data_IF_543315591460
#
_entry.id   IF_543315591460
#
_cell.length_a   1.000
_cell.length_b   1.000
_cell.length_c   1.000
_cell.angle_alpha   90.00
_cell.angle_beta   90.00
_cell.angle_gamma   90.00
#
_symmetry.space_group_name_H-M   'P 1'
#
loop_
_entity.id
_entity.type
_entity.pdbx_description
1 polymer ?
#
# COMPACT_ATOMS: atom_id res chain seq x y z
N UNK A 1 12.37 36.76 41.05
CA UNK A 1 12.33 36.36 39.46
C UNK A 1 12.49 35.34 39.17
N UNK A 2 11.02 34.47 39.30
CA UNK A 2 10.99 33.51 38.75
C UNK A 2 11.19 33.13 37.35
N UNK A 3 12.26 32.40 36.41
CA UNK A 3 12.58 31.80 35.41
C UNK A 3 11.79 30.53 35.13
N UNK A 4 10.81 31.27 34.30
CA UNK A 4 9.49 30.10 33.40
C UNK A 4 10.25 29.52 32.85
N UNK A 5 10.34 28.22 33.16
CA UNK A 5 10.48 27.06 32.11
C UNK A 5 9.59 27.33 31.22
N UNK A 6 10.20 27.71 30.26
CA UNK A 6 9.04 27.54 29.03
C UNK A 6 9.41 25.36 28.13
N UNK A 7 8.10 24.87 28.90
CA UNK A 7 7.67 23.80 28.20
C UNK A 7 7.74 24.14 26.92
N UNK A 8 8.97 23.32 26.28
CA UNK A 8 8.95 23.68 24.79
C UNK A 8 7.96 22.44 24.41
N UNK A 9 6.50 22.52 23.87
CA UNK A 9 5.41 21.69 23.26
C UNK A 9 6.56 20.84 21.97
N UNK A 10 7.25 19.38 21.83
CA UNK A 10 7.84 18.62 21.20
C UNK A 10 6.83 19.32 20.00
N UNK A 11 7.56 19.77 19.00
CA UNK A 11 6.44 20.12 17.24
C UNK A 11 6.33 18.53 17.14
N UNK A 12 5.20 18.16 16.57
CA UNK A 12 4.60 16.87 16.07
C UNK A 12 5.46 16.23 15.30
N UNK A 13 5.79 15.44 14.42
CA UNK A 13 5.83 15.03 13.30
C UNK A 13 5.21 15.28 12.22
N UNK A 14 5.46 15.56 10.99
CA UNK A 14 4.65 15.74 10.09
C UNK A 14 3.54 14.32 10.16
N UNK A 15 3.73 13.10 10.01
CA UNK A 15 3.38 11.98 10.13
C UNK A 15 2.37 11.55 11.12
N UNK A 16 2.62 12.39 12.34
CA UNK A 16 2.48 12.38 13.71
C UNK A 16 1.13 13.47 13.95
N UNK A 17 1.14 14.26 13.31
CA UNK A 17 0.43 15.60 12.94
C UNK A 17 -1.02 14.73 11.93
N UNK A 18 -0.45 14.41 11.03
CA UNK A 18 -1.45 13.58 10.07
C UNK A 18 -2.26 12.68 10.69
N UNK A 19 -1.73 11.40 11.17
CA UNK A 19 -2.76 10.46 11.81
C UNK A 19 -3.32 10.73 12.79
N UNK A 20 -3.10 11.82 13.70
CA UNK A 20 -4.14 12.52 14.80
C UNK A 20 -5.34 13.10 13.90
N UNK A 21 -5.33 13.70 12.87
CA UNK A 21 -6.17 14.23 11.72
C UNK A 21 -7.05 13.49 11.24
N UNK A 22 -8.12 13.42 10.95
CA UNK A 22 -9.10 12.48 9.93
C UNK A 22 -9.07 11.47 8.66
N UNK A 23 -9.10 9.86 9.26
CA UNK A 23 -8.49 8.93 7.96
C UNK A 23 -8.70 9.06 6.46
N UNK A 24 -10.18 9.55 6.77
CA UNK A 24 -10.81 10.15 5.48
C UNK A 24 -10.24 11.60 5.08
N UNK A 25 -9.21 11.94 4.61
CA UNK A 25 -8.87 13.41 4.08
C UNK A 25 -9.39 13.56 2.83
N UNK A 26 -10.01 14.71 2.74
CA UNK A 26 -10.53 15.53 1.55
C UNK A 26 -9.92 16.54 1.16
N UNK A 27 -8.95 17.20 1.46
CA UNK A 27 -8.01 18.46 1.63
C UNK A 27 -7.50 18.11 -0.25
N UNK A 28 -7.28 19.31 -0.81
CA UNK A 28 -7.05 19.74 -1.94
C UNK A 28 -5.63 18.92 -2.39
N UNK A 29 -4.59 18.95 -1.05
CA UNK A 29 -3.34 18.72 -0.86
C UNK A 29 -2.88 17.03 -1.20
N UNK A 30 -3.47 16.13 -0.40
CA UNK A 30 -4.29 14.74 -0.36
C UNK A 30 -5.06 14.65 -1.45
N UNK A 31 -5.73 14.78 -2.53
CA UNK A 31 -6.58 14.59 -3.69
C UNK A 31 -5.28 15.32 -4.64
N UNK A 32 -4.43 15.92 -4.66
CA UNK A 32 -3.65 16.18 -6.08
C UNK A 32 -2.44 15.28 -5.54
N UNK A 33 -1.85 15.40 -4.60
CA UNK A 33 -0.42 14.53 -4.07
C UNK A 33 -1.01 13.09 -4.12
N UNK A 34 -2.33 12.62 -3.56
CA UNK A 34 -2.15 11.12 -4.04
C UNK A 34 -2.39 11.10 -5.33
N UNK A 35 -3.56 11.50 -5.86
CA UNK A 35 -3.27 11.70 -8.01
C UNK A 35 -1.80 11.40 -8.47
N UNK A 36 -1.21 12.56 -7.86
CA UNK A 36 0.18 12.61 -8.73
C UNK A 36 0.99 11.39 -8.25
N UNK A 37 1.47 10.82 -7.07
CA UNK A 37 1.14 9.54 -6.08
C UNK A 37 0.98 8.11 -7.50
N UNK A 38 -0.24 8.29 -7.51
CA UNK A 38 -1.21 7.11 -8.16
C UNK A 38 -0.69 6.92 -10.01
N UNK A 39 -0.25 8.25 -10.52
CA UNK A 39 0.60 8.20 -12.08
C UNK A 39 1.37 7.65 -12.19
N UNK A 40 2.05 7.88 -10.86
CA UNK A 40 3.55 7.44 -10.53
C UNK A 40 3.64 5.83 -10.51
N UNK A 41 2.64 5.50 -9.49
CA UNK A 41 2.54 3.99 -9.36
C UNK A 41 2.02 3.01 -10.23
N UNK A 42 0.95 3.85 -11.37
CA UNK A 42 0.17 3.25 -12.45
C UNK A 42 1.50 2.87 -13.36
N UNK A 43 2.09 3.72 -14.21
CA UNK A 43 3.83 3.58 -14.73
C UNK A 43 3.94 2.75 -13.97
N UNK A 44 4.61 2.54 -13.03
CA UNK A 44 5.19 1.15 -12.48
C UNK A 44 4.70 0.16 -13.09
N UNK A 45 3.16 0.21 -12.26
CA UNK A 45 2.02 -1.39 -12.80
C UNK A 45 2.29 -1.55 -14.34
N UNK A 46 1.94 -0.87 -15.24
CA UNK A 46 1.70 -1.55 -16.52
C UNK A 46 2.88 -1.78 -16.74
N UNK A 47 4.15 -1.91 -16.55
CA UNK A 47 5.13 -2.86 -16.81
C UNK A 47 5.50 -3.66 -16.18
N UNK A 48 4.74 -3.94 -14.63
CA UNK A 48 4.81 -5.16 -13.79
C UNK A 48 3.97 -6.27 -14.13
N UNK A 49 2.51 -6.04 -14.53
CA UNK A 49 1.76 -6.29 -14.85
C UNK A 49 1.79 -7.28 -16.30
N UNK A 50 2.72 -6.59 -17.26
CA UNK A 50 3.23 -7.34 -18.39
C UNK A 50 4.45 -8.42 -18.07
N UNK A 51 4.83 -7.73 -17.00
CA UNK A 51 6.10 -9.59 -16.88
C UNK A 51 5.39 -10.23 -15.92
N UNK A 52 4.47 -9.74 -15.00
CA UNK A 52 3.33 -10.83 -14.35
C UNK A 52 2.50 -11.57 -15.67
N UNK A 53 2.21 -10.94 -16.45
CA UNK A 53 1.50 -11.72 -17.65
C UNK A 53 2.06 -12.97 -18.39
N UNK A 54 3.70 -11.91 -18.71
CA UNK A 54 4.34 -13.27 -19.39
C UNK A 54 5.01 -14.53 -18.20
N UNK A 55 5.32 -14.26 -17.25
CA UNK A 55 5.65 -15.64 -16.10
C UNK A 55 5.06 -16.45 -15.82
N UNK A 56 3.31 -16.08 -15.86
CA UNK A 56 2.26 -16.56 -14.60
C UNK A 56 1.28 -16.91 -15.27
N UNK A 57 1.15 -15.93 -16.59
CA UNK A 57 -0.08 -16.22 -17.79
C UNK A 57 -1.27 -15.58 -16.85
N UNK A 58 -0.75 -14.71 -16.28
CA UNK A 58 -1.79 -13.53 -15.41
C UNK A 58 -2.61 -14.11 -14.42
N UNK A 59 -2.28 -15.69 -13.74
CA UNK A 59 -2.89 -16.78 -13.20
C UNK A 59 -2.13 -15.75 -11.80
N UNK A 60 -0.92 -14.98 -11.18
CA UNK A 60 -1.06 -14.29 -10.01
C UNK A 60 0.09 -13.33 -10.65
N UNK A 61 0.23 -12.33 -9.80
CA UNK A 61 0.69 -10.91 -9.87
C UNK A 61 1.86 -10.62 -8.38
N UNK A 62 3.03 -11.69 -8.92
CA UNK A 62 3.89 -11.41 -7.46
C UNK A 62 4.74 -9.98 -8.10
N UNK A 63 4.67 -9.63 -8.57
CA UNK A 63 5.42 -8.13 -8.81
C UNK A 63 4.19 -7.35 -8.91
N UNK A 64 2.97 -7.57 -9.26
CA UNK A 64 2.58 -5.96 -8.62
C UNK A 64 2.23 -6.08 -7.21
N UNK A 65 2.00 -7.26 -6.48
CA UNK A 65 2.25 -7.01 -5.36
C UNK A 65 3.20 -6.17 -4.65
N UNK A 66 4.77 -7.08 -5.64
CA UNK A 66 6.20 -6.07 -4.50
C UNK A 66 5.91 -4.56 -4.76
N UNK A 67 5.23 -4.07 -6.25
CA UNK A 67 5.23 -2.83 -6.29
C UNK A 67 4.41 -2.37 -5.40
N UNK A 68 3.27 -3.01 -5.28
CA UNK A 68 2.27 -2.10 -4.68
C UNK A 68 2.27 -1.82 -3.25
N UNK A 69 3.43 -2.60 -2.49
CA UNK A 69 4.05 -2.50 -1.30
C UNK A 69 5.43 -1.41 -1.41
N UNK A 70 5.44 -0.74 -2.56
CA UNK A 70 6.71 0.04 -2.22
C UNK A 70 6.05 1.24 -2.23
N UNK A 71 4.74 1.36 -3.52
CA UNK A 71 3.91 2.57 -3.01
C UNK A 71 2.62 2.97 -1.71
N UNK A 72 2.18 2.06 -1.62
CA UNK A 72 1.00 2.19 -0.91
C UNK A 72 0.77 2.38 0.81
N UNK A 73 2.13 2.04 1.24
CA UNK A 73 2.54 2.70 2.44
C UNK A 73 2.69 3.73 2.68
N UNK A 74 3.78 4.60 1.79
CA UNK A 74 3.81 6.19 1.56
C UNK A 74 2.61 6.40 1.22
N UNK A 75 1.52 6.23 0.75
CA UNK A 75 0.41 6.55 0.48
C UNK A 75 -0.41 7.05 1.88
N UNK A 76 -0.90 5.51 2.19
CA UNK A 76 -1.68 5.58 3.61
C UNK A 76 -1.18 6.39 5.10
N UNK A 77 0.34 6.57 4.90
CA UNK A 77 0.99 6.97 6.08
C UNK A 77 0.47 8.99 5.52
N UNK A 78 0.54 9.26 4.38
CA UNK A 78 1.17 10.80 3.92
C UNK A 78 -0.07 11.40 4.11
N UNK A 79 -1.21 10.52 3.23
CA UNK A 79 -2.62 10.80 2.68
C UNK A 79 -4.09 10.28 3.34
N UNK A 80 -3.52 9.30 4.02
CA UNK A 80 -4.47 8.57 4.92
C UNK A 80 -5.24 8.03 4.06
N UNK A 81 -6.68 7.24 4.39
CA UNK A 81 -7.43 6.12 3.47
C UNK A 81 -7.48 6.89 2.56
N UNK A 82 -8.40 7.79 2.21
CA UNK A 82 -8.53 8.26 0.82
C UNK A 82 -7.72 8.08 -0.26
N UNK A 83 -6.92 8.77 0.06
CA UNK A 83 -5.04 8.97 -0.83
C UNK A 83 -5.04 7.46 -1.67
N UNK A 84 -4.68 6.71 0.00
CA UNK A 84 -4.42 5.44 -0.79
C UNK A 84 -5.30 4.95 -1.02
N UNK A 85 -6.37 4.76 -1.42
CA UNK A 85 -7.43 4.44 -2.22
C UNK A 85 -7.34 4.87 -3.67
N UNK A 86 -6.98 5.80 -3.69
CA UNK A 86 -7.55 6.84 -4.84
C UNK A 86 -5.61 5.97 -5.48
N UNK A 87 -5.03 5.91 -4.71
CA UNK A 87 -3.52 5.79 -5.51
C UNK A 87 -3.57 4.28 -5.95
N UNK A 88 -4.05 3.06 -5.59
CA UNK A 88 -4.50 1.75 -5.36
C UNK A 88 -4.97 1.64 -5.95
N UNK A 89 -6.20 2.32 -6.63
CA UNK A 89 -7.52 2.10 -7.07
C UNK A 89 -7.51 2.80 -9.00
N UNK A 90 -6.56 3.41 -8.98
CA UNK A 90 -5.77 4.18 -10.48
C UNK A 90 -5.62 3.09 -11.69
N UNK A 91 -4.94 2.51 -10.92
CA UNK A 91 -4.24 1.65 -11.77
C UNK A 91 -5.67 0.63 -12.14
N UNK A 92 -6.29 0.06 -11.94
CA UNK A 92 -7.57 -0.92 -11.52
C UNK A 92 -8.20 -0.09 -12.67
N UNK A 93 -8.87 0.90 -12.40
CA UNK A 93 -9.50 1.92 -13.51
C UNK A 93 -9.17 1.56 -14.55
N UNK A 94 -7.54 1.68 -15.08
CA UNK A 94 -7.12 2.47 -15.85
C UNK A 94 -7.13 0.49 -16.93
N UNK A 95 -6.76 -0.11 -16.34
CA UNK A 95 -6.85 -1.54 -16.82
C UNK A 95 -8.24 -2.00 -17.18
N UNK A 96 -9.46 -1.91 -16.01
CA UNK A 96 -10.73 -1.88 -17.19
C UNK A 96 -11.24 -1.29 -18.41
N UNK A 97 -10.42 0.13 -18.17
CA UNK A 97 -10.73 0.85 -19.21
C UNK A 97 -10.18 0.75 -20.34
N UNK A 98 -8.78 0.24 -20.56
CA UNK A 98 -7.90 -0.21 -21.30
C UNK A 98 -7.60 -1.65 -22.17
N UNK A 99 -8.57 -2.49 -20.79
CA UNK A 99 -8.66 -3.75 -20.75
C UNK A 99 -7.36 -4.66 -21.33
N UNK A 100 -6.26 -3.99 -20.15
CA UNK A 100 -5.01 -4.45 -20.31
C UNK A 100 -4.84 -6.08 -19.24
N UNK A 101 -6.16 -5.94 -18.73
CA UNK A 101 -6.20 -7.38 -17.20
C UNK A 101 -7.32 -8.23 -17.03
N UNK A 102 -7.55 -9.06 -17.40
CA UNK A 102 -8.79 -9.87 -17.55
C UNK A 102 -9.60 -9.90 -16.25
N UNK A 103 -8.84 -9.86 -15.15
CA UNK A 103 -8.98 -9.96 -13.95
C UNK A 103 -9.07 -8.77 -12.87
N UNK A 104 -8.49 -7.54 -13.87
CA UNK A 104 -8.79 -6.24 -13.40
C UNK A 104 -9.83 -5.35 -12.33
N UNK A 105 -10.94 -6.08 -12.83
CA UNK A 105 -12.44 -5.75 -11.45
C UNK A 105 -11.70 -6.44 -10.41
N UNK A 106 -11.50 -7.58 -10.05
CA UNK A 106 -11.04 -7.88 -8.80
C UNK A 106 -10.21 -7.11 -7.71
N UNK A 107 -9.55 -6.22 -8.25
CA UNK A 107 -8.47 -5.76 -7.76
C UNK A 107 -8.84 -4.29 -7.03
N UNK A 108 -10.19 -3.80 -7.50
CA UNK A 108 -10.68 -2.43 -6.23
C UNK A 108 -10.78 -3.37 -5.35
N UNK A 109 -11.34 -4.87 -4.83
CA UNK A 109 -11.78 -5.31 -3.95
C UNK A 109 -10.36 -5.72 -2.73
N UNK A 110 -9.46 -6.20 -3.92
CA UNK A 110 -7.99 -6.97 -3.51
C UNK A 110 -7.21 -5.47 -2.33
N UNK A 111 -6.99 -4.43 -3.55
CA UNK A 111 -6.50 -3.56 -3.11
C UNK A 111 -6.97 -2.72 -1.74
N UNK A 112 -8.54 -2.80 -1.97
CA UNK A 112 -9.09 -2.31 -0.10
C UNK A 112 -8.99 -3.16 0.92
N UNK A 113 -8.48 -4.90 0.49
CA UNK A 113 -8.60 -5.34 1.19
C UNK A 113 -6.97 -5.25 1.93
N UNK A 114 -6.50 -5.04 1.00
CA UNK A 114 -4.98 -5.12 2.24
C UNK A 114 -4.91 -3.12 2.60
N UNK A 115 -5.39 -2.18 2.11
CA UNK A 115 -5.21 -0.61 2.23
C UNK A 115 -6.19 -0.33 3.75
N UNK A 116 -7.26 -0.91 3.33
CA UNK A 116 -8.04 -0.53 5.12
C UNK A 116 -7.44 -0.63 5.79
N UNK A 117 -7.04 -1.99 6.72
CA UNK A 117 -6.07 -2.33 7.71
C UNK A 117 -4.53 -1.57 7.63
N UNK A 118 -4.11 -1.43 6.29
CA UNK A 118 -2.94 -1.29 6.76
C UNK A 118 -2.77 0.54 6.94
N UNK A 119 -3.88 1.37 6.48
CA UNK A 119 -3.64 2.89 6.57
C UNK A 119 -4.44 2.48 8.24
N UNK A 120 -5.18 1.85 8.70
CA UNK A 120 -5.51 2.24 10.52
C UNK A 120 -4.35 2.05 11.54
N UNK A 121 -3.40 0.57 10.81
CA UNK A 121 -2.35 -0.26 11.38
C UNK A 121 -1.32 1.42 11.79
N UNK A 122 -0.98 1.57 10.52
CA UNK A 122 -0.15 2.73 10.64
C UNK A 122 -0.45 4.08 11.27
N UNK A 123 -1.83 4.35 11.15
CA UNK A 123 -2.74 5.61 11.62
C UNK A 123 -2.45 4.79 13.27
N UNK A 124 -2.58 3.90 13.52
CA UNK A 124 -2.31 3.72 15.23
C UNK A 124 -1.05 3.76 15.36
N UNK A 125 -0.21 3.49 15.00
CA UNK A 125 1.48 3.07 15.40
C UNK A 125 1.68 4.73 15.60
N UNK A 126 1.28 5.45 14.50
CA UNK A 126 1.86 6.97 14.59
C UNK A 126 1.27 8.18 15.62
N UNK A 127 0.07 7.50 15.99
CA UNK A 127 -0.59 8.30 16.64
C UNK A 127 -0.01 7.94 18.72
N UNK A 128 0.70 6.89 18.71
CA UNK A 128 1.67 6.66 19.69
C UNK A 128 2.68 6.72 19.54
N UNK A 129 3.69 6.49 18.64
CA UNK A 129 4.95 6.36 18.20
C UNK A 129 5.21 7.52 17.05
N UNK A 130 5.75 8.68 17.23
CA UNK A 130 6.02 8.60 15.46
C UNK A 130 7.36 8.97 14.49
N UNK A 131 7.81 7.75 15.23
CA UNK A 131 8.65 6.94 14.25
C UNK A 131 8.06 5.61 13.22
N UNK A 132 7.96 4.96 12.50
CA UNK A 132 7.74 3.19 12.08
C UNK A 132 9.03 2.94 12.10
N UNK A 133 10.02 2.44 12.54
CA UNK A 133 11.02 1.27 12.75
C UNK A 133 10.55 0.38 11.59
N UNK A 134 11.91 -0.21 10.74
CA UNK A 134 11.98 -1.44 9.71
C UNK A 134 11.07 -2.79 10.40
N UNK A 135 11.24 -3.11 11.53
CA UNK A 135 10.31 -4.30 11.94
C UNK A 135 8.97 -4.09 11.99
N UNK A 136 8.27 -2.97 12.86
CA UNK A 136 6.77 -2.70 12.44
C UNK A 136 6.14 -2.67 11.39
N UNK A 137 6.86 -1.63 10.12
CA UNK A 137 6.87 -1.67 8.90
C UNK A 137 6.30 -3.20 8.46
N UNK A 138 7.43 -4.03 7.99
CA UNK A 138 7.63 -5.06 7.72
C UNK A 138 6.61 -5.99 8.37
N UNK A 139 6.08 -6.24 9.75
CA UNK A 139 5.05 -6.52 10.16
C UNK A 139 3.37 -6.15 9.73
N UNK A 140 3.37 -4.68 9.87
CA UNK A 140 2.15 -4.31 9.10
C UNK A 140 2.03 -4.70 7.91
N UNK A 141 2.65 -4.44 7.12
CA UNK A 141 2.76 -4.91 5.21
C UNK A 141 2.51 -6.45 5.32
N UNK A 142 3.22 -7.46 6.17
CA UNK A 142 3.32 -9.15 6.10
C UNK A 142 1.86 -9.24 6.25
N UNK A 143 1.26 -8.88 7.90
CA UNK A 143 -0.35 -8.95 8.16
C UNK A 143 -1.12 -8.46 7.16
N UNK A 144 -1.12 -7.43 6.63
CA UNK A 144 -2.34 -7.22 5.32
C UNK A 144 -2.29 -7.50 4.47
N UNK A 145 -1.02 -7.73 3.66
CA UNK A 145 -0.85 -8.43 2.40
C UNK A 145 -0.93 -10.30 2.50
N UNK A 146 -0.67 -10.48 4.01
CA UNK A 146 -1.24 -12.28 4.38
C UNK A 146 -3.16 -12.10 4.57
N UNK A 147 -3.40 -10.96 4.59
CA UNK A 147 -5.18 -11.01 4.82
C UNK A 147 -5.66 -11.01 3.11
N UNK A 148 -5.02 -10.36 2.17
CA UNK A 148 -5.50 -10.06 0.87
C UNK A 148 -4.99 -11.43 0.17
N UNK A 149 -4.31 -12.02 0.47
CA UNK A 149 -3.38 -13.58 -0.43
C UNK A 149 -4.52 -14.41 -0.26
N UNK A 150 -5.69 -13.93 1.56
CA UNK A 150 -6.64 -15.29 1.88
C UNK A 150 -7.60 -14.89 1.22
N UNK A 151 -8.05 -13.94 0.93
CA UNK A 151 -9.29 -12.98 -0.06
C UNK A 151 -9.07 -13.62 -1.32
N UNK A 152 -8.06 -13.32 -2.05
CA UNK A 152 -7.88 -13.58 -3.47
C UNK A 152 -7.67 -14.94 -3.34
N UNK A 153 -7.18 -15.77 -2.68
CA UNK A 153 -7.33 -17.24 -2.57
C UNK A 153 -8.77 -17.65 -2.84
N UNK A 154 -9.22 -17.39 -1.61
CA UNK A 154 -10.66 -17.73 -1.68
C UNK A 154 -12.04 -17.48 -2.73
N UNK A 155 -11.58 -16.21 -2.74
CA UNK A 155 -12.77 -15.38 -4.24
C UNK A 155 -11.93 -15.39 -5.33
N UNK A 156 -10.79 -15.48 -6.29
CA UNK A 156 -10.62 -15.59 -6.95
C UNK A 156 -9.84 -16.86 -7.28
N UNK A 157 -9.15 -17.79 -6.62
CA UNK A 157 -8.65 -18.84 -7.17
C UNK A 157 -9.21 -20.31 -6.93
N UNK A 158 -10.13 -19.98 -5.74
CA UNK A 158 -11.44 -21.14 -5.53
C UNK A 158 -12.57 -20.82 -6.43
N UNK A 159 -13.15 -19.62 -6.58
CA UNK A 159 -14.49 -19.43 -6.55
C UNK A 159 -14.26 -19.56 -8.73
N UNK A 160 -13.38 -18.35 -8.99
CA UNK A 160 -13.56 -17.81 -10.45
C UNK A 160 -12.60 -18.73 -11.16
N UNK A 161 -11.20 -18.73 -10.71
CA UNK A 161 -10.31 -19.68 -11.77
C UNK A 161 -10.70 -21.47 -11.13
N UNK A 162 -11.09 -21.64 -10.39
CA UNK A 162 -10.85 -23.29 -9.70
C UNK A 162 -9.97 -23.80 -9.89
N UNK A 163 -8.53 -23.39 -9.34
CA UNK A 163 -7.19 -23.86 -9.73
C UNK A 163 -7.42 -25.06 -8.61
N UNK A 164 -6.05 -25.95 -9.00
CA UNK A 164 -5.58 -26.92 -8.08
C UNK A 164 -5.26 -26.76 -6.57
N UNK A 165 -5.49 -27.23 -5.36
CA UNK A 165 -4.95 -27.09 -4.44
C UNK A 165 -3.60 -26.37 -4.22
N UNK A 166 -2.06 -27.30 -4.48
CA UNK A 166 -1.43 -27.45 -5.07
C UNK A 166 -0.44 -25.75 -5.81
N UNK A 167 -1.68 -25.21 -6.97
CA UNK A 167 -1.43 -24.04 -7.58
C UNK A 167 -1.81 -22.86 -6.97
N UNK A 168 -3.01 -23.56 -6.22
CA UNK A 168 -3.01 -22.37 -5.10
C UNK A 168 -2.11 -21.97 -3.58
N UNK A 169 -1.49 -22.80 -3.09
CA UNK A 169 -0.20 -22.64 -2.15
C UNK A 169 0.38 -22.38 -2.79
N UNK A 170 1.46 -22.34 -4.26
CA UNK A 170 2.80 -22.20 -4.80
C UNK A 170 2.07 -20.25 -4.38
N UNK A 171 0.70 -19.67 -5.70
CA UNK A 171 0.57 -18.73 -6.16
C UNK A 171 0.78 -18.25 -4.49
N UNK A 172 -0.32 -18.07 -3.51
CA UNK A 172 -0.08 -17.98 -2.07
C UNK A 172 1.57 -17.70 -1.99
N UNK A 173 2.03 -18.22 -1.68
CA UNK A 173 3.34 -17.97 -1.03
C UNK A 173 4.03 -17.71 -1.56
N UNK A 174 4.23 -17.48 -3.39
CA UNK A 174 5.02 -16.77 -3.95
C UNK A 174 4.62 -15.22 -4.22
N UNK A 175 3.50 -15.07 -4.21
CA UNK A 175 2.87 -13.51 -3.63
C UNK A 175 3.43 -12.68 -2.53
N UNK A 176 3.13 -13.87 -1.58
CA UNK A 176 3.39 -13.22 -0.60
C UNK A 176 4.60 -13.19 -0.01
N UNK A 177 5.66 -14.10 -0.66
CA UNK A 177 6.71 -13.61 -0.02
C UNK A 177 7.84 -12.49 -1.22
N UNK A 178 7.22 -12.55 -2.09
CA UNK A 178 7.69 -11.21 -3.08
C UNK A 178 7.07 -9.86 -2.61
N UNK A 179 6.09 -9.59 -1.90
CA UNK A 179 5.37 -8.45 -1.59
C UNK A 179 5.87 -8.40 0.01
N UNK A 180 6.12 -9.27 0.67
CA UNK A 180 6.67 -8.69 1.80
C UNK A 180 8.36 -8.95 2.25
N UNK A 181 9.00 -9.90 1.18
CA UNK A 181 10.51 -9.96 1.30
C UNK A 181 11.18 -9.03 0.74
N UNK A 182 10.42 -8.58 -0.38
CA UNK A 182 11.27 -8.01 -1.86
C UNK A 182 10.24 -6.27 -1.62
N UNK A 183 9.27 -6.70 -1.77
CA UNK A 183 8.70 -5.20 -1.35
C UNK A 183 8.32 -4.15 -0.12
N UNK A 184 8.28 -5.03 0.78
CA UNK A 184 8.42 -4.61 2.53
C UNK A 184 9.83 -3.88 2.40
N UNK A 185 10.79 -4.06 1.96
CA UNK A 185 11.74 -4.05 2.47
C UNK A 185 11.68 -2.32 1.47
N UNK A 186 11.70 -2.34 0.32
CA UNK A 186 11.26 -1.41 -0.99
C UNK A 186 10.81 -0.17 -0.78
N UNK A 187 9.82 -0.58 -0.03
CA UNK A 187 8.43 0.12 0.38
C UNK A 187 8.72 1.03 1.70
N UNK A 188 9.77 0.46 2.53
CA UNK A 188 10.11 0.73 3.75
C UNK A 188 11.61 1.71 3.45
N UNK A 189 12.24 1.91 2.48
CA UNK A 189 13.10 1.99 1.69
C UNK A 189 12.69 3.56 1.27
N UNK A 190 11.78 3.74 0.54
CA UNK A 190 10.78 4.63 -0.73
C UNK A 190 10.22 5.64 0.69
N UNK A 191 9.13 5.05 1.73
CA UNK A 191 9.14 5.93 3.01
C UNK A 191 10.34 7.12 3.45
N UNK A 192 11.04 6.08 3.58
CA UNK A 192 12.12 6.79 4.68
C UNK A 192 12.68 8.03 3.55
N UNK A 193 13.03 7.50 2.16
CA UNK A 193 13.49 8.43 1.23
C UNK A 193 12.62 9.74 0.97
N UNK A 194 11.21 9.45 0.96
CA UNK A 194 10.29 10.27 1.04
C UNK A 194 10.32 11.64 2.21
N UNK A 195 10.39 10.91 3.54
CA UNK A 195 10.24 11.29 4.72
C UNK A 195 11.83 12.61 4.74
N UNK A 196 12.63 11.92 4.14
CA UNK A 196 13.90 12.44 4.38
C UNK A 196 13.98 13.71 3.33
N UNK A 197 13.28 13.72 2.26
CA UNK A 197 13.40 14.33 1.25
C UNK A 197 11.97 15.70 1.50
N UNK A 198 11.36 15.38 2.62
CA UNK A 198 10.83 16.83 2.74
C UNK A 198 9.26 17.23 2.21
N UNK A 199 9.08 16.44 0.44
CA UNK A 199 8.38 16.58 0.01
C UNK A 199 7.28 17.02 0.34
N UNK A 200 6.23 16.19 1.32
CA UNK A 200 5.43 16.36 1.93
C UNK A 200 5.10 17.29 3.59
N UNK A 201 5.83 18.25 4.14
CA UNK A 201 5.79 18.82 4.86
C UNK A 201 5.18 20.12 4.82
#
# INVERSE_FOLDING_TARGET
MATATATGTASLTVEERLARGPILRGDTRTLVGSLLLAVAFSANMQITERLDQIWTGGLGVPLGHTFAQLWWPTAAIYFGLTGALIVANFNPIIAVLSATHPLAWSFFFLNMAELIPLAFLFRAHLKRNPDIGFVPFMIYIGICDLFVNVVQALGLYVVVLKLGFGQIVVLFFWQWLMAVIIGGPMGYAFYRAVRRAGVFQ
#
